data_IF_145403724567
#
_entry.id   IF_145403724567
#
_cell.length_a   1.000
_cell.length_b   1.000
_cell.length_c   1.000
_cell.angle_alpha   90.00
_cell.angle_beta   90.00
_cell.angle_gamma   90.00
#
_symmetry.space_group_name_H-M   'P 1'
#
loop_
_entity.id
_entity.type
_entity.pdbx_description
1 polymer ?
#
# COMPACT_ATOMS: atom_id res chain seq x y z
N UNK A 1 -25.24 9.13 -5.48
CA UNK A 1 -24.35 7.86 -4.93
C UNK A 1 -24.21 8.02 -3.68
N UNK A 2 -24.11 7.80 -2.47
CA UNK A 2 -23.72 7.84 -1.19
C UNK A 2 -22.13 8.00 -1.29
N UNK A 3 -21.69 8.78 -0.12
CA UNK A 3 -20.00 8.76 -0.21
C UNK A 3 -19.90 7.49 0.33
N UNK A 4 -19.29 6.75 0.54
CA UNK A 4 -18.79 5.84 0.94
C UNK A 4 -17.66 5.85 1.40
N UNK A 5 -17.33 6.85 2.53
CA UNK A 5 -16.13 7.41 2.98
C UNK A 5 -16.25 5.59 4.01
N UNK A 6 -15.26 5.02 3.67
CA UNK A 6 -14.46 4.57 4.66
C UNK A 6 -13.88 5.28 6.15
N UNK A 7 -14.93 4.27 6.93
CA UNK A 7 -14.49 5.50 8.55
C UNK A 7 -13.08 4.42 9.12
N UNK A 8 -12.02 4.97 8.97
CA UNK A 8 -10.53 4.75 9.37
C UNK A 8 -10.37 4.19 10.91
N UNK A 9 -11.34 4.48 11.38
CA UNK A 9 -11.05 4.64 12.74
C UNK A 9 -11.87 3.21 13.26
N UNK A 10 -12.79 2.59 12.80
CA UNK A 10 -13.60 1.43 12.51
C UNK A 10 -12.40 0.54 12.18
N UNK A 11 -11.28 0.63 10.96
CA UNK A 11 -10.13 -0.17 11.10
C UNK A 11 -9.55 -0.50 11.81
N UNK A 12 -8.81 0.92 12.74
CA UNK A 12 -8.16 0.90 13.68
C UNK A 12 -8.35 -0.24 14.81
N UNK A 13 -9.55 -0.03 15.18
CA UNK A 13 -10.21 -0.73 16.16
C UNK A 13 -9.97 -2.65 16.51
N UNK A 14 -9.74 -2.73 14.93
CA UNK A 14 -9.32 -4.03 14.84
C UNK A 14 -7.47 -4.55 15.15
N UNK A 15 -6.74 -3.71 16.09
CA UNK A 15 -5.33 -3.71 16.14
C UNK A 15 -5.36 -3.27 17.16
N UNK A 16 -5.59 -3.20 18.23
CA UNK A 16 -5.57 -3.18 19.76
C UNK A 16 -3.94 -3.00 20.48
N UNK A 17 -3.51 -2.00 21.21
CA UNK A 17 -2.22 -1.54 21.41
C UNK A 17 -0.72 -1.69 20.18
N UNK A 18 -1.41 -1.34 18.97
CA UNK A 18 -1.06 -1.08 17.86
C UNK A 18 -0.85 -0.12 17.61
N UNK A 19 0.46 0.42 16.64
CA UNK A 19 0.66 1.25 16.08
C UNK A 19 1.41 1.27 15.16
N UNK A 20 0.91 2.35 13.72
CA UNK A 20 1.82 2.36 12.22
C UNK A 20 3.60 2.61 13.14
N UNK A 21 3.60 1.99 12.45
CA UNK A 21 5.77 1.78 12.31
C UNK A 21 6.04 1.97 10.38
N UNK A 22 7.29 2.70 10.54
CA UNK A 22 8.11 2.15 9.22
C UNK A 22 9.28 2.35 9.84
N UNK A 23 9.80 1.04 9.07
CA UNK A 23 11.38 1.05 8.76
C UNK A 23 11.86 1.53 7.69
N UNK A 24 12.52 2.36 7.75
CA UNK A 24 13.58 2.86 7.06
C UNK A 24 14.49 1.48 6.37
N UNK A 25 14.16 2.18 4.73
CA UNK A 25 15.36 0.57 4.03
C UNK A 25 16.43 0.62 3.45
N UNK A 26 16.73 0.80 2.57
CA UNK A 26 18.51 1.09 1.69
C UNK A 26 18.55 2.10 1.65
N UNK A 27 16.50 3.18 1.64
CA UNK A 27 17.25 4.25 1.17
C UNK A 27 15.97 5.35 1.91
N UNK A 28 16.42 6.56 2.08
CA UNK A 28 15.51 7.30 3.28
C UNK A 28 13.74 7.11 2.62
N UNK A 29 14.01 7.48 1.52
CA UNK A 29 12.10 7.33 1.12
C UNK A 29 11.60 6.24 1.06
N UNK A 30 12.06 4.70 1.35
CA UNK A 30 11.76 3.57 1.32
C UNK A 30 11.53 3.46 2.83
N UNK A 31 10.32 3.36 2.64
CA UNK A 31 9.63 3.56 4.83
C UNK A 31 9.08 2.09 4.26
N UNK A 32 9.33 0.70 4.95
CA UNK A 32 8.66 0.10 5.31
C UNK A 32 7.95 -0.47 6.23
N UNK A 33 6.69 -0.58 5.87
CA UNK A 33 5.39 -0.43 6.95
C UNK A 33 5.46 -2.10 7.77
N UNK A 34 5.51 -1.65 8.75
CA UNK A 34 5.02 -2.37 10.23
C UNK A 34 4.10 -2.21 11.13
N UNK A 35 3.59 -3.05 11.83
CA UNK A 35 2.72 -2.90 13.00
C UNK A 35 3.30 -3.05 14.04
N UNK A 36 3.70 -2.22 15.16
CA UNK A 36 3.98 -2.38 16.65
C UNK A 36 3.16 -2.58 17.18
N UNK A 37 3.22 -3.66 18.40
CA UNK A 37 2.69 -3.86 19.20
C UNK A 37 3.04 -3.39 20.68
N UNK A 38 2.29 -3.13 21.60
CA UNK A 38 3.08 -2.63 22.86
C UNK A 38 2.18 -4.19 23.61
N UNK A 39 3.24 -4.47 24.55
CA UNK A 39 2.95 -5.25 25.51
C UNK A 39 2.81 -5.13 26.93
N UNK A 40 2.02 -5.24 27.17
CA UNK A 40 1.60 -5.57 29.03
C UNK A 40 3.01 -5.88 29.75
N UNK A 41 3.57 -5.38 30.81
CA UNK A 41 4.45 -6.29 31.64
C UNK A 41 4.08 -7.46 32.49
N UNK A 42 5.18 -8.27 32.08
CA UNK A 42 5.04 -9.49 32.71
C UNK A 42 5.00 -9.58 34.59
N UNK A 43 3.96 -9.99 35.02
CA UNK A 43 3.70 -10.12 36.37
C UNK A 43 4.77 -11.33 37.36
N UNK A 44 5.84 -11.30 37.89
CA UNK A 44 7.03 -11.97 38.69
C UNK A 44 6.54 -11.55 39.74
N UNK A 45 5.84 -12.57 41.11
CA UNK A 45 6.10 -12.81 42.26
C UNK A 45 5.60 -11.32 43.00
N UNK A 46 6.67 -10.73 43.47
CA UNK A 46 6.45 -9.08 43.83
C UNK A 46 7.18 -8.04 42.91
N UNK A 47 7.39 -8.37 41.56
CA UNK A 47 7.89 -7.44 40.50
C UNK A 47 7.03 -8.16 39.29
N UNK A 48 7.52 -6.53 38.62
CA UNK A 48 7.26 -6.70 37.26
C UNK A 48 7.93 -6.15 36.21
N UNK A 49 8.39 -7.39 35.47
CA UNK A 49 8.74 -6.92 33.83
C UNK A 49 8.39 -6.47 32.87
N UNK A 50 9.46 -5.06 32.17
CA UNK A 50 8.59 -4.57 30.88
C UNK A 50 9.12 -5.22 29.96
N UNK A 51 8.09 -5.55 28.99
CA UNK A 51 8.71 -6.01 27.95
C UNK A 51 8.78 -5.03 26.66
N UNK A 52 9.50 -5.26 25.88
CA UNK A 52 9.17 -4.75 24.65
C UNK A 52 8.66 -4.84 23.71
N UNK A 53 8.24 -3.38 22.95
CA UNK A 53 7.39 -3.84 21.75
C UNK A 53 7.23 -4.90 20.80
N UNK A 54 6.71 -5.65 20.36
CA UNK A 54 6.60 -6.80 18.78
C UNK A 54 6.37 -5.78 17.67
N UNK A 55 7.45 -5.95 16.55
CA UNK A 55 7.06 -5.68 15.38
C UNK A 55 6.65 -6.78 14.68
N UNK A 56 5.22 -7.09 14.01
CA UNK A 56 4.69 -7.65 12.72
C UNK A 56 4.84 -6.97 11.61
N UNK A 57 4.75 -7.85 10.45
CA UNK A 57 4.22 -7.61 9.32
C UNK A 57 2.78 -6.70 9.22
N UNK A 58 2.84 -5.69 7.95
CA UNK A 58 1.30 -4.65 8.13
C UNK A 58 1.02 -4.58 6.68
N UNK A 59 0.24 -5.47 6.27
CA UNK A 59 -0.53 -5.04 4.66
C UNK A 59 -1.74 -3.95 4.39
N UNK A 60 -1.70 -3.21 5.80
CA UNK A 60 -3.05 -2.34 5.56
C UNK A 60 -2.94 -1.25 4.92
N UNK A 61 -1.31 -0.82 4.57
CA UNK A 61 -1.33 0.35 3.85
C UNK A 61 -1.37 1.93 4.68
N UNK A 62 -1.44 2.69 3.82
CA UNK A 62 -2.09 4.26 4.53
C UNK A 62 -3.08 4.08 5.08
N UNK A 63 -4.29 3.03 5.26
CA UNK A 63 -4.89 3.20 6.12
C UNK A 63 -5.11 3.11 7.39
N UNK A 64 -4.30 2.71 7.98
CA UNK A 64 -3.94 2.55 9.36
C UNK A 64 -3.08 3.42 9.64
N UNK A 65 -2.47 4.71 9.14
CA UNK A 65 -1.17 5.67 9.46
C UNK A 65 -1.86 6.61 10.00
N UNK A 66 -2.45 7.06 11.23
CA UNK A 66 -2.90 8.36 11.57
C UNK A 66 -2.63 10.10 10.81
N UNK A 67 -1.85 9.64 10.33
CA UNK A 67 -0.56 10.77 9.83
C UNK A 67 -1.01 10.87 8.22
N UNK A 68 -1.60 9.84 7.59
CA UNK A 68 -2.71 9.52 6.49
C UNK A 68 -3.75 10.19 5.94
N UNK A 69 -3.62 11.37 5.20
CA UNK A 69 -5.20 11.80 4.73
C UNK A 69 -5.78 11.05 3.41
N UNK A 70 -6.59 10.28 3.93
CA UNK A 70 -7.26 9.35 2.34
C UNK A 70 -8.47 10.10 1.71
N UNK A 71 -7.96 10.00 0.48
CA UNK A 71 -9.13 10.15 -0.81
C UNK A 71 -8.92 9.81 -1.52
N UNK A 72 -10.16 8.42 -1.82
CA UNK A 72 -10.50 7.26 -2.50
C UNK A 72 -10.73 7.78 -3.79
N UNK A 73 -10.65 9.09 -4.04
CA UNK A 73 -11.47 9.67 -5.44
C UNK A 73 -9.42 10.01 -5.83
N UNK A 74 -9.08 10.53 -5.12
CA UNK A 74 -7.63 10.44 -5.81
C UNK A 74 -6.48 9.73 -5.30
N UNK A 75 -6.93 8.42 -5.23
CA UNK A 75 -6.35 7.22 -4.78
C UNK A 75 -4.90 7.32 -3.99
N UNK A 76 -4.27 6.16 -3.77
CA UNK A 76 -2.88 6.28 -3.04
C UNK A 76 -1.52 7.07 -3.48
N UNK A 77 -1.00 7.84 -2.92
CA UNK A 77 0.18 8.17 -3.50
C UNK A 77 1.19 6.98 -4.21
N UNK A 78 1.36 7.75 -5.10
CA UNK A 78 2.44 6.67 -5.71
C UNK A 78 3.99 7.03 -5.61
N UNK A 79 4.71 6.10 -4.43
CA UNK A 79 5.37 6.41 -3.91
C UNK A 79 6.49 5.94 -4.44
N UNK A 80 6.20 4.89 -5.38
CA UNK A 80 7.18 4.34 -6.50
C UNK A 80 7.47 5.12 -7.65
N UNK A 81 7.03 5.75 -7.81
CA UNK A 81 6.91 7.03 -9.09
C UNK A 81 8.18 6.85 -9.29
N UNK A 82 9.09 7.92 -8.54
CA UNK A 82 10.97 8.12 -8.90
C UNK A 82 11.12 6.70 -8.89
N UNK A 83 11.79 5.86 -8.21
CA UNK A 83 12.26 4.28 -8.41
C UNK A 83 12.09 4.09 -9.65
N UNK A 84 10.30 4.28 -10.80
CA UNK A 84 10.39 3.51 -11.60
C UNK A 84 10.95 4.36 -12.33
N UNK A 85 11.00 5.88 -12.75
CA UNK A 85 11.32 6.71 -13.64
C UNK A 85 13.59 6.48 -13.51
N UNK A 86 13.93 6.42 -11.99
CA UNK A 86 15.12 6.55 -12.48
C UNK A 86 15.44 5.05 -12.76
N UNK A 87 14.89 3.87 -12.95
CA UNK A 87 15.43 2.92 -14.12
C UNK A 87 15.93 2.97 -15.18
N UNK A 88 15.09 3.89 -16.10
CA UNK A 88 15.61 4.24 -17.41
C UNK A 88 14.61 2.90 -18.31
N UNK A 89 14.26 1.99 -17.54
CA UNK A 89 13.46 0.80 -18.20
C UNK A 89 11.91 1.11 -18.63
N UNK A 90 11.48 2.35 -18.12
CA UNK A 90 9.46 2.54 -18.63
C UNK A 90 9.52 3.20 -19.90
N UNK A 91 8.30 3.01 -20.12
CA UNK A 91 8.12 4.79 -20.90
C UNK A 91 6.86 5.03 -20.33
N UNK A 92 6.52 6.50 -20.23
CA UNK A 92 5.08 6.90 -19.85
C UNK A 92 4.19 6.78 -21.18
N UNK A 93 3.09 6.85 -20.92
CA UNK A 93 2.49 6.78 -22.20
C UNK A 93 1.33 7.90 -21.79
N UNK A 94 0.53 8.38 -22.32
CA UNK A 94 -1.09 9.59 -21.75
C UNK A 94 -2.07 8.27 -22.34
N UNK A 95 -3.02 8.20 -21.21
CA UNK A 95 -4.10 7.25 -21.50
C UNK A 95 -4.86 7.52 -22.60
N UNK A 96 -4.81 8.44 -23.36
CA UNK A 96 -5.41 9.06 -24.81
C UNK A 96 -5.17 7.88 -25.86
N UNK A 97 -3.99 7.34 -25.77
CA UNK A 97 -2.96 6.98 -26.84
C UNK A 97 -3.37 4.99 -26.35
N UNK A 98 -3.71 5.03 -24.88
CA UNK A 98 -4.08 3.00 -25.06
C UNK A 98 -5.73 2.95 -25.35
N UNK A 99 -6.30 4.09 -25.33
CA UNK A 99 -8.12 3.88 -26.05
C UNK A 99 -7.36 4.24 -27.55
N UNK A 100 -6.90 4.61 -28.38
CA UNK A 100 -6.61 4.65 -29.52
C UNK A 100 -5.43 3.07 -30.19
N UNK A 101 -4.67 2.40 -29.40
CA UNK A 101 -4.09 1.35 -29.13
C UNK A 101 -5.28 0.32 -29.05
N UNK A 102 -6.16 0.23 -27.79
CA UNK A 102 -7.22 -0.87 -27.88
C UNK A 102 -8.16 -0.71 -29.32
N UNK A 103 -8.42 0.62 -29.79
CA UNK A 103 -9.24 0.41 -31.51
C UNK A 103 -8.22 -0.17 -32.26
N UNK A 104 -7.35 0.12 -32.30
CA UNK A 104 -6.24 -0.83 -33.35
C UNK A 104 -6.42 -2.39 -33.19
N UNK A 105 -6.39 -2.70 -31.93
CA UNK A 105 -6.67 -4.05 -31.82
C UNK A 105 -7.48 -4.61 -31.76
N UNK A 106 -8.88 -4.40 -31.36
CA UNK A 106 -9.83 -4.68 -32.00
C UNK A 106 -10.45 -4.95 -33.45
N UNK A 107 -9.43 -4.56 -34.46
CA UNK A 107 -9.79 -4.44 -35.86
C UNK A 107 -8.73 -5.26 -36.37
N UNK A 108 -7.65 -6.02 -35.12
CA UNK A 108 -6.36 -7.06 -35.72
C UNK A 108 -7.31 -8.46 -35.40
N UNK A 109 -8.47 -8.57 -35.95
CA UNK A 109 -8.91 -10.13 -35.88
C UNK A 109 -8.18 -10.38 -36.82
N UNK A 110 -7.01 -11.57 -35.94
CA UNK A 110 -6.34 -12.40 -37.17
C UNK A 110 -6.95 -13.53 -38.30
N UNK A 111 -7.08 -12.95 -39.34
CA UNK A 111 -7.73 -14.21 -40.06
C UNK A 111 -6.64 -14.95 -40.21
N UNK A 112 -6.96 -16.42 -39.21
CA UNK A 112 -6.26 -17.49 -39.37
C UNK A 112 -7.00 -18.46 -40.16
N UNK A 113 -5.58 -18.23 -41.34
CA UNK A 113 -5.71 -19.26 -42.96
C UNK A 113 -5.23 -20.22 -42.28
N UNK A 114 -6.38 -21.39 -41.98
CA UNK A 114 -6.11 -22.70 -41.94
C UNK A 114 -5.51 -23.01 -43.42
N UNK A 115 -4.44 -23.34 -43.57
CA UNK A 115 -3.48 -23.84 -44.31
C UNK A 115 -4.28 -25.43 -44.50
N UNK A 116 -4.37 -25.93 -45.62
CA UNK A 116 -4.64 -27.43 -45.67
C UNK A 116 -3.72 -28.11 -45.94
#
# INVERSE_FOLDING_TARGET
MTDKKIDINEYSDNFPASEKYYVEGSAPDIQVPSRMIKQTPTKLNDTAQINGPIYVYDTTGPYTDPDYKIDVSLGLKKTRSPWISNRDDSIEYERSYLDDLKKSFDNAQYQIIKTA
#
